data_IF_425297782574
#
_entry.id   IF_425297782574
#
_cell.length_a   1.000
_cell.length_b   1.000
_cell.length_c   1.000
_cell.angle_alpha   90.00
_cell.angle_beta   90.00
_cell.angle_gamma   90.00
#
_symmetry.space_group_name_H-M   'P 1'
#
loop_
_entity.id
_entity.type
_entity.pdbx_description
1 polymer ?
#
# COMPACT_ATOMS: atom_id res chain seq x y z
N UNK A 1 16.89 -21.15 5.08
CA UNK A 1 15.45 -19.60 5.19
C UNK A 1 16.13 -18.99 4.65
N UNK A 2 16.16 -18.48 3.32
CA UNK A 2 16.43 -17.25 3.11
C UNK A 2 15.08 -16.04 3.15
N UNK A 3 15.48 -15.77 4.09
CA UNK A 3 13.82 -14.87 4.63
C UNK A 3 14.35 -13.46 3.38
N UNK A 4 13.31 -13.17 2.62
CA UNK A 4 12.96 -12.05 2.45
C UNK A 4 13.21 -11.14 3.14
N UNK A 5 13.81 -9.63 2.52
CA UNK A 5 13.79 -8.61 3.18
C UNK A 5 12.39 -8.38 3.85
N UNK A 6 11.22 -8.72 3.37
CA UNK A 6 9.93 -8.18 3.71
C UNK A 6 9.52 -9.19 5.06
N UNK A 7 10.25 -10.20 5.94
CA UNK A 7 9.94 -10.83 6.93
C UNK A 7 10.37 -9.75 8.29
N UNK A 8 10.90 -8.96 8.28
CA UNK A 8 11.47 -7.93 9.09
C UNK A 8 10.02 -7.12 9.25
N UNK A 9 9.00 -7.28 8.52
CA UNK A 9 7.58 -6.32 8.58
C UNK A 9 6.11 -6.79 8.56
N UNK A 10 6.27 -8.56 8.81
CA UNK A 10 5.07 -9.42 9.51
C UNK A 10 5.13 -8.95 10.60
N UNK A 11 3.77 -8.56 10.80
CA UNK A 11 2.97 -8.74 12.39
C UNK A 11 3.80 -7.38 13.15
N UNK A 12 4.07 -6.64 12.29
CA UNK A 12 4.14 -5.01 12.56
C UNK A 12 2.44 -4.57 13.24
N UNK A 13 2.23 -3.78 14.40
CA UNK A 13 0.95 -3.40 15.25
C UNK A 13 0.48 -1.85 13.99
N UNK A 14 -0.56 -2.32 13.81
CA UNK A 14 -1.72 -0.94 12.99
C UNK A 14 -1.59 0.03 14.34
N UNK A 15 -0.75 1.11 14.07
CA UNK A 15 -1.01 2.44 14.48
C UNK A 15 -1.75 3.53 13.03
N UNK A 16 -3.28 3.67 13.34
CA UNK A 16 -3.37 5.71 13.01
C UNK A 16 -2.06 6.50 12.49
N UNK A 17 -1.80 7.30 11.74
CA UNK A 17 -0.62 7.76 11.40
C UNK A 17 0.81 7.53 11.88
N UNK A 18 0.85 6.23 11.96
CA UNK A 18 2.08 5.19 12.82
C UNK A 18 3.36 5.07 11.52
N UNK A 19 4.23 5.96 11.65
CA UNK A 19 5.43 5.81 11.15
C UNK A 19 6.78 5.15 11.31
N UNK A 20 6.75 4.70 12.56
CA UNK A 20 7.82 3.41 13.02
C UNK A 20 7.65 2.19 13.14
N UNK A 21 8.35 1.31 12.96
CA UNK A 21 8.57 -0.32 13.75
C UNK A 21 6.98 -0.32 14.99
N UNK A 22 6.97 0.20 15.79
CA UNK A 22 5.99 0.10 17.09
C UNK A 22 5.00 0.68 16.37
N UNK A 23 4.14 0.58 15.69
CA UNK A 23 2.96 0.91 15.00
C UNK A 23 3.09 1.73 13.62
N UNK A 24 2.84 1.34 12.70
CA UNK A 24 2.13 1.85 11.44
C UNK A 24 1.03 1.75 10.82
N UNK A 25 0.33 3.10 9.66
CA UNK A 25 -0.69 2.88 9.19
C UNK A 25 -0.29 2.38 7.50
N UNK A 26 -1.25 2.04 6.91
CA UNK A 26 -0.91 1.51 5.31
C UNK A 26 0.08 2.50 4.57
N UNK A 27 0.06 3.54 4.77
CA UNK A 27 1.18 5.00 4.27
C UNK A 27 2.68 4.23 4.49
N UNK A 28 2.26 4.60 6.17
CA UNK A 28 3.60 4.67 7.12
C UNK A 28 4.80 3.91 6.29
N UNK A 29 3.09 2.04 6.41
CA UNK A 29 4.15 0.88 6.42
C UNK A 29 4.91 1.31 4.52
N UNK A 30 4.69 1.51 3.57
CA UNK A 30 4.79 2.03 2.38
C UNK A 30 6.39 3.09 2.23
N UNK A 31 5.97 3.86 3.22
CA UNK A 31 7.12 4.87 3.70
C UNK A 31 8.68 4.25 4.02
N UNK A 32 8.25 3.36 5.35
CA UNK A 32 9.42 3.09 5.49
C UNK A 32 9.90 2.09 5.24
N UNK A 33 9.27 1.27 4.15
CA UNK A 33 9.29 0.29 3.37
C UNK A 33 10.39 1.01 2.23
N UNK A 34 10.18 2.25 1.34
CA UNK A 34 10.82 2.91 0.51
C UNK A 34 11.43 3.23 1.27
N UNK A 35 12.32 4.08 2.08
CA UNK A 35 13.01 4.55 2.92
C UNK A 35 14.26 3.72 2.89
N UNK A 36 14.10 2.54 3.83
CA UNK A 36 14.92 1.22 4.19
C UNK A 36 15.41 0.59 3.50
N UNK A 37 14.80 0.01 2.23
CA UNK A 37 15.46 -0.53 1.09
C UNK A 37 15.83 0.04 -0.07
N UNK A 38 14.93 1.20 -0.34
CA UNK A 38 14.86 1.41 -2.04
C UNK A 38 15.38 3.21 -1.43
N UNK A 39 15.82 3.86 -0.73
CA UNK A 39 16.69 4.81 -0.29
C UNK A 39 15.94 5.95 -0.97
N UNK A 40 14.24 6.11 -1.14
CA UNK A 40 13.26 6.47 -1.61
C UNK A 40 12.33 7.11 -0.08
N UNK A 41 12.66 8.65 -0.14
CA UNK A 41 11.85 9.42 0.87
C UNK A 41 10.54 9.70 0.10
N UNK A 42 9.54 9.33 0.67
CA UNK A 42 7.87 9.77 -0.57
C UNK A 42 7.26 10.49 0.46
N UNK A 43 6.23 11.59 0.41
CA UNK A 43 6.11 12.59 1.45
C UNK A 43 5.16 12.34 2.73
N UNK A 44 6.01 12.53 3.86
CA UNK A 44 3.87 12.15 4.35
C UNK A 44 3.07 12.77 4.42
N UNK A 45 2.14 12.47 3.76
CA UNK A 45 0.78 12.65 3.51
C UNK A 45 -0.33 13.11 5.36
N UNK A 46 0.63 12.86 6.11
CA UNK A 46 -0.28 12.83 8.05
C UNK A 46 -0.88 14.41 7.74
N UNK A 47 -1.48 14.28 9.09
CA UNK A 47 -2.78 14.96 9.90
C UNK A 47 -3.28 15.39 8.16
N UNK A 48 -4.45 14.79 8.45
CA UNK A 48 -5.82 15.01 7.71
C UNK A 48 -6.99 14.29 8.29
N UNK A 49 -7.62 14.89 8.86
CA UNK A 49 -8.45 13.84 9.94
C UNK A 49 -8.74 12.49 9.27
N UNK A 50 -9.72 11.96 10.25
CA UNK A 50 -10.14 10.45 9.87
C UNK A 50 -11.13 9.97 8.44
N UNK A 51 -11.89 11.31 8.30
CA UNK A 51 -12.70 11.78 6.70
C UNK A 51 -11.26 12.16 5.87
N UNK A 52 -10.60 12.30 5.76
CA UNK A 52 -9.45 12.70 5.21
C UNK A 52 -8.27 11.33 4.53
N UNK A 53 -8.54 10.44 4.63
CA UNK A 53 -8.28 9.07 4.04
C UNK A 53 -8.85 8.97 2.70
N UNK A 54 -9.63 9.84 1.56
CA UNK A 54 -10.46 10.20 1.25
C UNK A 54 -9.16 11.10 0.05
N UNK A 55 -8.46 12.34 0.63
CA UNK A 55 -8.10 13.40 0.43
C UNK A 55 -6.16 12.27 0.49
N UNK A 56 -5.83 11.84 1.06
CA UNK A 56 -4.89 11.30 0.71
C UNK A 56 -4.62 10.34 -0.39
N UNK A 57 -5.93 9.52 -0.80
CA UNK A 57 -6.52 8.90 -1.99
C UNK A 57 -6.42 9.76 -3.12
N UNK A 58 -6.94 10.66 -3.10
CA UNK A 58 -7.15 12.02 -3.72
C UNK A 58 -6.04 12.65 -4.51
N UNK A 59 -5.04 12.59 -3.51
CA UNK A 59 -3.63 13.25 -3.40
C UNK A 59 -2.77 12.58 -4.38
N UNK A 60 -2.62 10.78 -3.90
CA UNK A 60 -1.75 10.09 -4.43
C UNK A 60 -2.26 9.85 -6.06
N UNK A 61 -3.70 10.20 -5.89
CA UNK A 61 -4.29 10.65 -7.40
C UNK A 61 -4.08 11.39 -8.30
N UNK A 62 -3.86 12.42 -7.70
CA UNK A 62 -3.22 13.83 -8.27
C UNK A 62 -1.81 13.50 -8.74
N UNK A 63 -0.78 13.27 -7.48
CA UNK A 63 0.25 12.95 -7.58
C UNK A 63 0.78 11.40 -8.81
N UNK A 64 -0.22 10.80 -8.81
CA UNK A 64 -0.17 9.89 -10.26
C UNK A 64 -0.79 10.39 -11.21
N UNK A 65 -0.71 11.23 -11.65
CA UNK A 65 -1.61 12.00 -12.56
C UNK A 65 -0.55 13.30 -12.52
N UNK A 66 0.34 13.85 -11.62
CA UNK A 66 1.18 15.02 -11.93
C UNK A 66 2.80 14.55 -11.09
N UNK A 67 2.86 13.91 -10.30
CA UNK A 67 3.66 13.73 -9.62
C UNK A 67 4.90 12.72 -10.05
N UNK A 68 5.72 12.03 -9.43
CA UNK A 68 6.92 11.20 -9.84
C UNK A 68 6.54 9.68 -9.80
N UNK A 69 4.92 9.30 -9.53
CA UNK A 69 3.91 8.04 -9.42
C UNK A 69 3.89 7.61 -11.03
N UNK A 70 4.23 6.53 -11.57
CA UNK A 70 3.84 6.25 -12.74
C UNK A 70 3.11 4.72 -12.77
N UNK A 71 1.98 4.88 -13.87
CA UNK A 71 1.12 3.60 -13.43
C UNK A 71 1.62 2.39 -14.34
N UNK A 72 1.99 1.46 -13.49
CA UNK A 72 2.86 -0.24 -13.99
C UNK A 72 1.37 -0.98 -14.66
N UNK A 73 1.57 -1.24 -15.60
CA UNK A 73 1.11 -2.28 -16.82
C UNK A 73 0.69 -3.13 -16.07
N UNK A 74 -0.28 -4.34 -16.45
CA UNK A 74 -0.38 -5.69 -16.09
C UNK A 74 0.97 -6.77 -15.94
N UNK A 75 1.07 -7.38 -14.91
CA UNK A 75 2.15 -8.11 -14.98
C UNK A 75 3.50 -7.49 -14.97
N UNK A 76 3.71 -6.74 -15.76
CA UNK A 76 5.46 -5.56 -14.78
C UNK A 76 5.46 -4.92 -13.73
N UNK A 77 4.62 -5.25 -12.86
CA UNK A 77 4.87 -4.85 -11.56
C UNK A 77 6.25 -5.42 -10.73
N UNK A 78 7.25 -4.99 -9.74
CA UNK A 78 8.29 -5.31 -9.32
C UNK A 78 7.97 -4.91 -7.57
N UNK A 79 9.54 -5.70 -6.97
CA UNK A 79 9.46 -5.03 -5.84
C UNK A 79 9.26 -3.51 -5.63
N UNK A 80 8.78 -2.81 -4.26
CA UNK A 80 8.56 -1.73 -4.33
C UNK A 80 7.61 -0.60 -4.95
N UNK A 81 7.05 -1.48 -5.84
CA UNK A 81 5.55 -0.95 -6.34
C UNK A 81 4.80 -0.90 -5.62
N UNK A 82 3.85 -0.14 -5.71
CA UNK A 82 2.47 0.45 -4.46
C UNK A 82 1.28 -0.15 -5.22
N UNK A 83 0.64 -0.85 -4.42
CA UNK A 83 -0.74 -1.55 -5.06
C UNK A 83 -1.64 -0.41 -4.33
N UNK A 84 -2.25 0.63 -4.87
CA UNK A 84 -3.25 1.14 -4.76
C UNK A 84 -4.91 0.64 -4.53
N UNK A 85 -5.47 0.67 -3.31
CA UNK A 85 -6.60 -0.04 -3.31
C UNK A 85 -7.86 0.60 -2.83
N UNK A 86 -9.43 0.02 -3.02
CA UNK A 86 -10.50 0.93 -2.39
C UNK A 86 -10.49 0.38 -0.99
N UNK A 87 -10.61 1.22 0.47
CA UNK A 87 -11.23 0.89 1.63
C UNK A 87 -12.71 0.98 1.42
N UNK A 88 -13.18 0.30 2.42
CA UNK A 88 -14.66 0.95 2.84
C UNK A 88 -14.39 1.83 4.01
N UNK A 89 -14.81 3.03 3.93
CA UNK A 89 -15.21 3.59 4.86
C UNK A 89 -16.76 4.38 5.17
N UNK A 90 -17.42 4.17 6.37
CA UNK A 90 -18.31 4.66 6.78
C UNK A 90 -18.31 6.55 6.39
N UNK A 91 -19.24 7.01 6.06
CA UNK A 91 -19.83 8.69 5.97
C UNK A 91 -21.15 8.25 5.83
N UNK A 92 -21.99 9.07 6.97
CA UNK A 92 -23.54 9.64 6.95
C UNK A 92 -24.12 8.21 7.47
N UNK A 93 -23.79 7.22 7.87
CA UNK A 93 -24.59 5.84 8.09
C UNK A 93 -24.57 4.84 6.33
N UNK A 94 -23.63 5.29 5.34
CA UNK A 94 -23.71 4.82 4.81
C UNK A 94 -22.31 4.26 4.40
N UNK A 95 -21.81 3.25 3.38
CA UNK A 95 -20.87 2.68 3.09
C UNK A 95 -20.17 3.06 1.64
N UNK A 96 -18.95 3.75 2.14
CA UNK A 96 -18.97 4.04 0.41
C UNK A 96 -17.29 3.44 0.63
N UNK A 97 -16.97 2.82 -0.93
CA UNK A 97 -15.92 2.19 -1.65
C UNK A 97 -14.86 3.21 -1.65
N UNK A 98 -13.70 4.11 -1.43
CA UNK A 98 -12.39 4.78 -1.50
C UNK A 98 -11.36 4.96 -1.85
N UNK A 99 -10.49 5.08 -3.00
CA UNK A 99 -9.49 4.56 -3.08
C UNK A 99 -8.29 5.12 -2.06
N UNK A 100 -8.69 4.90 -0.92
CA UNK A 100 -7.75 4.60 0.54
C UNK A 100 -7.46 4.12 1.70
N UNK A 101 -6.53 3.11 0.28
CA UNK A 101 -5.77 2.06 1.13
C UNK A 101 -4.66 1.81 0.54
N UNK A 102 -3.49 1.39 0.66
CA UNK A 102 -2.39 0.82 -0.59
C UNK A 102 -1.65 -0.47 0.24
N UNK A 103 -0.75 -0.85 -0.51
CA UNK A 103 0.34 -2.12 0.22
C UNK A 103 1.43 -1.86 -0.61
N UNK A 104 2.83 -2.35 -0.33
CA UNK A 104 4.02 -2.53 -1.20
C UNK A 104 4.40 -3.73 -1.38
N UNK A 105 4.44 -3.64 -2.95
CA UNK A 105 5.15 -4.95 -3.74
C UNK A 105 6.36 -5.91 -3.02
N UNK A 106 6.35 -6.88 -2.97
CA UNK A 106 7.46 -7.69 -2.08
C UNK A 106 8.25 -8.31 -3.20
N UNK A 107 7.08 -8.81 -4.20
CA UNK A 107 7.73 -9.64 -5.32
C UNK A 107 6.63 -9.69 -6.33
N UNK A 108 6.74 -10.03 -7.56
CA UNK A 108 5.71 -10.21 -8.43
C UNK A 108 4.43 -11.11 -7.96
N UNK A 109 3.03 -10.42 -7.94
CA UNK A 109 1.80 -11.02 -7.52
C UNK A 109 1.44 -10.79 -5.75
N UNK A 110 2.66 -10.44 -4.95
CA UNK A 110 2.62 -10.24 -3.92
C UNK A 110 2.99 -8.75 -2.82
N UNK A 111 1.93 -8.58 -2.14
CA UNK A 111 2.24 -7.48 -1.35
C UNK A 111 1.42 -7.18 -0.33
N UNK A 112 2.54 -7.02 0.38
CA UNK A 112 2.87 -6.56 2.09
C UNK A 112 1.74 -5.72 2.06
N UNK A 113 1.27 -5.45 3.45
CA UNK A 113 0.37 -3.99 3.32
C UNK A 113 -0.45 -4.31 4.88
N UNK A 114 -1.14 -3.41 5.81
CA UNK A 114 -1.02 -3.52 6.87
C UNK A 114 -2.96 -3.26 7.28
N UNK A 115 -3.69 -3.69 7.76
CA UNK A 115 -4.86 -3.36 8.29
C UNK A 115 -5.13 -3.61 9.48
N UNK A 116 -5.98 -2.53 10.44
CA UNK A 116 -6.44 -2.38 11.68
C UNK A 116 -6.59 -4.01 12.92
N UNK A 117 -6.89 -4.70 11.65
CA UNK A 117 -7.72 -5.98 12.38
C UNK A 117 -6.33 -7.16 12.38
N UNK A 118 -5.61 -7.44 10.91
CA UNK A 118 -4.60 -8.61 11.03
C UNK A 118 -3.48 -7.65 10.70
N UNK A 119 -2.89 -6.89 11.50
CA UNK A 119 -1.57 -6.22 11.47
C UNK A 119 -1.21 -5.96 10.26
N UNK A 120 0.32 -6.34 9.78
CA UNK A 120 0.53 -6.24 8.87
C UNK A 120 0.85 -7.88 8.28
N UNK A 121 0.76 -7.82 6.91
CA UNK A 121 0.68 -9.14 6.32
C UNK A 121 0.92 -9.25 4.70
N UNK A 122 1.99 -10.44 4.18
CA UNK A 122 2.23 -10.72 3.00
C UNK A 122 0.94 -11.10 1.78
N UNK A 123 -0.03 -11.22 0.94
CA UNK A 123 -0.63 -11.42 0.56
C UNK A 123 -0.69 -11.93 -0.87
N UNK A 124 -1.34 -12.43 -1.66
CA UNK A 124 -1.53 -12.06 -3.21
C UNK A 124 -2.33 -11.38 -3.46
N UNK A 125 -2.31 -10.54 -4.25
CA UNK A 125 -2.99 -9.16 -4.69
C UNK A 125 -3.50 -9.65 -6.29
N UNK A 126 -3.08 -10.32 -7.02
CA UNK A 126 -3.32 -10.66 -8.06
C UNK A 126 -3.20 -12.21 -8.39
N UNK A 127 -3.76 -12.89 -9.60
CA UNK A 127 -3.52 -14.10 -9.83
C UNK A 127 -1.79 -14.43 -10.27
N UNK A 128 -0.97 -15.22 -10.14
CA UNK A 128 0.46 -15.47 -10.07
C UNK A 128 0.62 -17.05 -10.82
N UNK A 129 1.49 -17.32 -11.65
CA UNK A 129 2.09 -18.73 -11.21
C UNK A 129 1.68 -19.68 -10.28
N UNK A 130 2.41 -18.75 -9.28
CA UNK A 130 2.44 -19.25 -7.43
C UNK A 130 1.54 -19.07 -6.60
N UNK A 131 0.34 -18.30 -6.85
CA UNK A 131 -0.91 -18.00 -6.17
C UNK A 131 -2.20 -17.37 -7.01
N UNK A 132 -3.26 -17.53 -6.16
CA UNK A 132 -4.88 -17.11 -6.55
C UNK A 132 -4.49 -15.53 -5.95
N UNK A 133 -5.16 -14.60 -6.13
CA UNK A 133 -5.35 -13.47 -5.76
C UNK A 133 -6.29 -13.50 -4.47
N UNK A 134 -5.69 -13.06 -2.94
CA UNK A 134 -6.40 -13.07 -2.13
C UNK A 134 -7.64 -12.33 -2.06
N UNK A 135 -8.99 -13.34 -1.81
CA UNK A 135 -10.10 -12.84 -1.86
C UNK A 135 -10.38 -11.41 -1.11
N UNK A 136 -9.80 -11.28 -0.05
CA UNK A 136 -9.85 -9.69 0.51
C UNK A 136 -9.63 -8.52 0.15
N UNK A 137 -8.69 -8.79 -0.94
CA UNK A 137 -7.75 -7.72 -1.80
C UNK A 137 -7.92 -7.53 -3.07
N UNK A 138 -8.30 -8.54 -3.39
CA UNK A 138 -8.61 -8.64 -5.40
C UNK A 138 -9.29 -7.81 -5.91
N UNK A 139 -10.73 -7.81 -5.11
CA UNK A 139 -11.65 -6.73 -5.73
C UNK A 139 -11.78 -5.50 -5.06
N UNK A 140 -10.81 -4.76 -4.77
CA UNK A 140 -10.41 -3.36 -4.03
C UNK A 140 -9.42 -2.74 -5.13
N UNK A 141 -7.98 -3.57 -5.95
CA UNK A 141 -6.80 -2.86 -6.48
C UNK A 141 -7.47 -2.13 -7.50
N UNK A 142 -7.20 -1.22 -7.58
CA UNK A 142 -7.55 -0.26 -8.55
C UNK A 142 -6.30 0.27 -9.57
N UNK A 143 -4.89 -0.51 -8.96
CA UNK A 143 -3.75 -0.09 -9.74
C UNK A 143 -2.32 -0.42 -9.44
N UNK A 144 -1.52 -0.39 -9.80
CA UNK A 144 -0.30 -0.41 -9.54
C UNK A 144 0.69 0.80 -9.87
N UNK A 145 1.62 1.01 -9.16
CA UNK A 145 2.28 2.47 -9.48
C UNK A 145 3.71 2.46 -8.70
N UNK A 146 4.47 2.70 -9.64
CA UNK A 146 6.14 2.85 -9.43
C UNK A 146 6.85 4.20 -9.66
N UNK A 147 7.25 4.43 -8.20
CA UNK A 147 8.30 6.08 -8.12
C UNK A 147 9.01 6.15 -9.33
N UNK A 148 9.31 6.97 -9.07
CA UNK A 148 10.45 7.76 -10.80
C UNK A 148 11.31 7.17 -10.16
N UNK A 149 12.23 7.37 -9.20
CA UNK A 149 13.48 6.55 -8.77
C UNK A 149 13.67 5.48 -8.24
N UNK A 150 12.64 4.37 -8.75
CA UNK A 150 12.63 3.11 -9.19
C UNK A 150 12.70 2.75 -10.86
N UNK A 151 13.11 3.48 -11.70
CA UNK A 151 12.54 3.18 -12.87
C UNK A 151 13.66 3.03 -13.75
#
# INVERSE_FOLDING_TARGET
MSGTWASAYIGLPYRANGRERDGVDCWGLVRLVLAEHAAVDVPDYGEVDAADLLRVAGRFRRDSQSGPWRRVEPDQDQAFDVVLMKARVRENDRFARVPAHCGVIVRPGFMLHIQKKTMSAIVPYRDSDSARAHVSVVHRVIGVYRHGALA
#
